data_IF_249066339742
#
_entry.id   IF_249066339742
#
_cell.length_a   1.000
_cell.length_b   1.000
_cell.length_c   1.000
_cell.angle_alpha   90.00
_cell.angle_beta   90.00
_cell.angle_gamma   90.00
#
_symmetry.space_group_name_H-M   'P 1'
#
loop_
_entity.id
_entity.type
_entity.pdbx_description
1 polymer ?
#
# COMPACT_ATOMS: atom_id res chain seq x y z
N UNK A 1 -5.01 6.65 -8.28
CA UNK A 1 -4.86 7.14 -7.36
C UNK A 1 -3.54 6.43 -6.27
N UNK A 2 -3.62 5.36 -6.25
CA UNK A 2 -2.73 4.00 -5.51
C UNK A 2 -1.26 4.47 -5.88
N UNK A 3 -1.50 4.61 -7.24
CA UNK A 3 0.15 4.23 -7.68
C UNK A 3 0.80 6.14 -7.92
N UNK A 4 0.06 6.44 -7.97
CA UNK A 4 0.39 8.55 -8.00
C UNK A 4 0.63 8.83 -6.34
N UNK A 5 -0.11 8.54 -5.69
CA UNK A 5 0.61 7.95 -3.81
C UNK A 5 2.30 7.27 -3.76
N UNK A 6 2.00 6.03 -4.53
CA UNK A 6 3.08 5.26 -4.44
C UNK A 6 4.54 5.90 -5.20
N UNK A 7 4.27 6.67 -6.33
CA UNK A 7 5.23 7.32 -7.18
C UNK A 7 5.86 8.46 -6.33
N UNK A 8 4.72 9.01 -5.79
CA UNK A 8 4.91 10.10 -5.24
C UNK A 8 6.21 10.09 -3.96
N UNK A 9 5.74 8.77 -3.30
CA UNK A 9 6.82 8.88 -1.95
C UNK A 9 7.97 7.76 -2.36
N UNK A 10 7.88 7.04 -3.20
CA UNK A 10 8.94 6.20 -3.19
C UNK A 10 9.96 6.80 -4.59
N UNK A 11 9.38 7.67 -5.08
CA UNK A 11 10.78 8.87 -6.36
C UNK A 11 11.22 9.85 -4.84
N UNK A 12 12.97 9.64 -4.97
CA UNK A 12 13.48 10.68 -4.35
C UNK A 12 13.27 12.15 -4.74
N UNK A 13 12.99 12.67 -6.14
CA UNK A 13 12.47 13.63 -7.13
C UNK A 13 11.83 14.54 -6.35
N UNK A 14 10.69 13.24 -5.92
CA UNK A 14 9.10 13.88 -6.02
C UNK A 14 8.94 13.90 -4.48
N UNK A 15 9.49 12.91 -3.54
CA UNK A 15 9.86 13.10 -1.92
C UNK A 15 10.53 14.40 -1.56
N UNK A 16 11.47 14.60 -2.05
CA UNK A 16 11.71 16.13 -1.43
C UNK A 16 11.38 17.25 -1.90
N UNK A 17 10.28 17.14 -2.67
CA UNK A 17 9.38 18.51 -3.02
C UNK A 17 8.55 18.53 -2.06
N UNK A 18 8.05 17.12 -1.15
CA UNK A 18 7.02 17.79 -0.09
C UNK A 18 8.20 18.09 1.09
N UNK A 19 7.61 19.25 1.21
CA UNK A 19 8.10 20.11 2.74
C UNK A 19 7.67 19.81 4.28
N UNK A 20 6.49 18.78 4.42
CA UNK A 20 5.63 18.80 5.34
C UNK A 20 5.67 17.31 5.40
N UNK A 21 5.80 17.20 6.39
CA UNK A 21 5.55 15.49 6.94
C UNK A 21 4.07 14.98 7.14
N UNK A 22 3.18 15.99 7.08
CA UNK A 22 1.71 15.50 6.86
C UNK A 22 1.42 15.43 5.53
N UNK A 23 2.30 15.93 4.90
CA UNK A 23 1.76 15.07 3.14
C UNK A 23 2.21 13.67 3.08
N UNK A 24 3.28 13.33 3.37
CA UNK A 24 3.73 12.00 3.28
C UNK A 24 2.77 11.03 4.26
N UNK A 25 2.22 11.93 5.68
CA UNK A 25 1.10 11.01 6.18
C UNK A 25 0.31 10.82 5.03
N UNK A 26 -0.12 11.84 4.49
CA UNK A 26 -1.58 11.58 4.06
C UNK A 26 -1.81 11.16 2.85
N UNK A 27 -0.65 10.89 1.89
CA UNK A 27 -0.70 10.32 0.66
C UNK A 27 0.00 8.46 1.29
N UNK A 28 0.35 8.27 2.39
CA UNK A 28 0.38 7.05 2.85
C UNK A 28 -0.89 6.44 3.04
N UNK A 29 -1.61 7.44 3.65
CA UNK A 29 -3.27 7.07 4.32
C UNK A 29 -4.06 7.01 2.89
N UNK A 30 -3.93 7.46 1.63
CA UNK A 30 -4.91 7.88 0.77
C UNK A 30 -4.52 6.52 0.29
N UNK A 31 -2.94 5.94 0.11
CA UNK A 31 -2.45 5.09 -0.72
C UNK A 31 -3.35 3.78 -0.44
N UNK A 32 -2.99 3.31 1.08
CA UNK A 32 -3.77 2.89 1.58
C UNK A 32 -5.50 2.30 1.61
N UNK A 33 -5.88 3.61 2.09
CA UNK A 33 -7.33 3.56 1.58
C UNK A 33 -7.84 3.19 0.30
N UNK A 34 -7.48 3.34 -0.91
CA UNK A 34 -7.48 3.27 -2.00
C UNK A 34 -7.70 1.68 -2.53
N UNK A 35 -5.87 1.18 -1.78
CA UNK A 35 -5.99 -0.13 -2.03
C UNK A 35 -6.99 -0.99 -1.80
N UNK A 36 -7.48 -0.59 -0.35
CA UNK A 36 -8.01 -1.45 0.38
C UNK A 36 -10.07 -1.57 -0.18
N UNK A 37 -10.29 -0.76 -0.95
CA UNK A 37 -11.32 0.24 -1.39
C UNK A 37 -11.24 -0.82 -2.95
N UNK A 38 -10.35 -0.98 -3.62
CA UNK A 38 -9.70 -1.77 -4.69
C UNK A 38 -10.26 -2.97 -4.30
N UNK A 39 -9.73 -3.54 -3.40
CA UNK A 39 -9.40 -4.84 -3.07
C UNK A 39 -11.01 -5.27 -3.17
N UNK A 40 -11.76 -4.23 -2.52
CA UNK A 40 -13.32 -4.97 -2.15
C UNK A 40 -14.16 -4.84 -3.77
N UNK A 41 -13.83 -3.32 -4.26
CA UNK A 41 -14.57 -3.83 -5.54
C UNK A 41 -14.32 -4.56 -6.75
N UNK A 42 -12.82 -4.52 -6.71
CA UNK A 42 -12.22 -5.03 -8.44
C UNK A 42 -12.56 -6.85 -8.24
N UNK A 43 -13.02 -7.17 -9.57
CA UNK A 43 -13.35 -9.03 -8.86
C UNK A 43 -12.47 -9.88 -8.98
N UNK A 44 -11.14 -9.36 -9.02
CA UNK A 44 -10.20 -10.32 -8.75
C UNK A 44 -9.14 -9.67 -7.61
N UNK A 45 -9.69 -8.46 -7.10
CA UNK A 45 -9.07 -7.56 -5.99
C UNK A 45 -7.59 -7.34 -6.13
N UNK A 46 -7.02 -6.52 -5.13
CA UNK A 46 -5.99 -6.09 -5.33
C UNK A 46 -4.17 -6.78 -5.26
N UNK A 47 -4.35 -8.16 -4.70
CA UNK A 47 -3.95 -9.18 -4.70
C UNK A 47 -3.31 -10.07 -6.14
N UNK A 48 -3.67 -10.12 -6.80
CA UNK A 48 -4.12 -10.68 -8.06
C UNK A 48 -2.60 -10.29 -8.72
N UNK A 49 -2.38 -11.38 -9.86
CA UNK A 49 -1.09 -11.02 -10.21
C UNK A 49 -1.47 -9.94 -11.56
N UNK A 50 -2.90 -9.77 -11.98
CA UNK A 50 -3.15 -8.93 -12.75
C UNK A 50 -4.07 -7.74 -12.46
N UNK A 51 -3.75 -7.55 -11.05
CA UNK A 51 -4.22 -6.33 -10.51
C UNK A 51 -3.28 -5.29 -11.16
N UNK A 52 -3.42 -3.93 -11.19
CA UNK A 52 -3.03 -2.74 -11.80
C UNK A 52 -2.57 -1.66 -10.23
N UNK A 53 -2.79 -2.27 -9.44
CA UNK A 53 -1.94 -1.90 -8.10
C UNK A 53 -0.34 -2.72 -7.80
N UNK A 54 0.38 -1.62 -7.75
CA UNK A 54 1.97 -2.41 -7.31
C UNK A 54 2.02 -3.14 -5.85
N UNK A 55 1.01 -3.41 -5.25
CA UNK A 55 0.99 -4.05 -3.94
C UNK A 55 2.13 -4.32 -3.44
N UNK A 56 3.56 -4.73 -3.90
CA UNK A 56 4.83 -4.90 -3.06
C UNK A 56 5.48 -3.55 -3.17
N UNK A 57 5.31 -2.92 -4.20
CA UNK A 57 6.17 -1.20 -4.10
C UNK A 57 5.31 -0.67 -3.11
N UNK A 58 3.75 -0.99 -3.04
CA UNK A 58 3.14 0.09 -2.07
C UNK A 58 3.52 -0.33 -0.27
N UNK A 59 3.60 -2.10 -0.17
CA UNK A 59 4.09 -2.67 1.06
C UNK A 59 5.58 -1.71 1.83
N UNK A 60 6.91 -2.03 0.38
CA UNK A 60 8.05 -1.29 0.25
C UNK A 60 7.62 0.09 0.97
N UNK A 61 7.12 1.08 0.50
CA UNK A 61 7.15 2.18 0.66
C UNK A 61 6.59 2.71 2.26
N UNK A 62 5.61 1.55 2.95
CA UNK A 62 5.27 1.80 3.84
C UNK A 62 6.09 1.43 4.65
N UNK A 63 6.55 0.19 4.83
CA UNK A 63 8.24 -0.45 5.64
C UNK A 63 9.30 0.37 6.19
N UNK A 64 9.24 1.48 4.87
CA UNK A 64 10.48 2.39 4.94
C UNK A 64 10.27 3.39 5.49
N UNK A 65 8.77 3.76 6.03
CA UNK A 65 8.66 4.64 6.98
C UNK A 65 9.01 4.40 8.40
N UNK A 66 9.19 5.31 9.79
CA UNK A 66 8.95 4.76 10.89
C UNK A 66 8.21 3.93 11.18
N UNK A 67 8.33 2.89 11.96
CA UNK A 67 7.17 1.39 12.32
C UNK A 67 6.31 2.30 12.74
N UNK A 68 6.02 3.05 13.99
CA UNK A 68 5.80 3.64 14.79
C UNK A 68 4.25 4.35 14.05
N UNK A 69 4.86 5.02 13.10
CA UNK A 69 3.38 6.11 12.35
C UNK A 69 2.93 5.14 11.54
N UNK A 70 3.14 3.77 10.78
CA UNK A 70 2.33 3.29 9.88
C UNK A 70 2.16 1.63 10.58
N UNK A 71 2.17 1.14 11.61
CA UNK A 71 1.51 0.23 11.85
C UNK A 71 0.71 -0.06 12.05
N UNK A 72 -0.59 1.01 12.20
CA UNK A 72 -2.19 0.78 11.60
C UNK A 72 -2.42 0.70 10.43
N UNK A 73 -1.89 0.99 9.54
CA UNK A 73 -1.77 1.04 8.27
C UNK A 73 -1.13 -0.27 7.66
N UNK A 74 -0.26 -1.23 7.75
CA UNK A 74 -0.21 -2.17 8.01
C UNK A 74 -1.31 -3.04 8.27
N UNK A 75 -1.83 -3.29 9.74
CA UNK A 75 -3.02 -4.06 9.72
C UNK A 75 -4.19 -3.35 9.20
N UNK A 76 -4.14 -2.64 8.82
CA UNK A 76 -5.43 -2.54 8.27
C UNK A 76 -5.29 -2.95 6.26
N UNK A 77 -3.95 -3.24 6.16
CA UNK A 77 -3.69 -4.48 4.81
C UNK A 77 -3.75 -5.87 5.64
N UNK A 78 -3.71 -6.06 6.83
CA UNK A 78 -4.02 -7.37 6.84
C UNK A 78 -5.11 -7.83 7.54
N UNK A 79 -5.76 -7.10 8.01
CA UNK A 79 -7.52 -7.40 8.56
C UNK A 79 -8.13 -6.98 7.63
N UNK A 80 -8.48 -5.87 6.94
CA UNK A 80 -9.13 -5.12 6.48
C UNK A 80 -9.21 -5.45 4.57
N UNK A 81 -8.29 -5.92 4.37
CA UNK A 81 -8.71 -6.52 3.12
C UNK A 81 -8.94 -7.74 2.51
N UNK A 82 -9.63 -7.84 1.50
CA UNK A 82 -10.59 -9.33 0.78
C UNK A 82 -10.00 -10.41 0.65
N UNK A 83 -8.99 -10.41 -0.43
CA UNK A 83 -8.41 -11.24 -0.87
C UNK A 83 -6.56 -11.24 -0.68
N UNK A 84 -6.05 -10.96 0.56
CA UNK A 84 -4.97 -10.97 1.10
C UNK A 84 -4.82 -12.54 1.52
N UNK A 85 -5.68 -13.33 1.71
CA UNK A 85 -5.44 -14.67 2.21
C UNK A 85 -5.17 -15.67 1.37
N UNK A 86 -6.03 -15.21 0.07
CA UNK A 86 -6.99 -16.65 -1.10
C UNK A 86 -5.69 -17.22 -1.45
N UNK A 87 -5.79 -18.02 -1.86
CA UNK A 87 -3.99 -19.26 -2.31
C UNK A 87 -3.50 -18.49 -3.54
N UNK A 88 -4.45 -17.95 -4.11
CA UNK A 88 -3.93 -17.14 -5.23
C UNK A 88 -2.82 -15.83 -5.23
N UNK A 89 -2.74 -15.27 -3.72
CA UNK A 89 -1.91 -14.74 -3.53
C UNK A 89 -0.88 -14.88 -3.38
N UNK A 90 0.35 -14.05 -3.82
CA UNK A 90 2.02 -14.10 -3.80
C UNK A 90 2.04 -14.02 -2.17
N UNK A 91 3.21 -15.80 -2.01
CA UNK A 91 3.96 -15.67 -1.09
C UNK A 91 4.60 -15.17 -0.20
N UNK A 92 5.11 -14.11 -1.26
CA UNK A 92 6.53 -12.68 -0.90
C UNK A 92 5.36 -11.69 -0.31
N UNK A 93 4.23 -11.61 -0.96
CA UNK A 93 3.67 -10.46 -0.72
C UNK A 93 2.64 -10.54 0.83
N UNK A 94 2.28 -12.20 1.11
CA UNK A 94 1.77 -12.44 2.78
C UNK A 94 3.50 -12.14 3.28
N UNK A 95 4.50 -12.73 3.08
CA UNK A 95 5.68 -12.66 3.72
C UNK A 95 5.70 -11.01 4.27
N UNK A 96 5.53 -10.19 3.61
CA UNK A 96 5.89 -8.87 3.83
C UNK A 96 4.57 -8.21 4.63
N UNK A 97 3.61 -8.64 4.85
CA UNK A 97 2.80 -8.75 6.03
C UNK A 97 2.60 -9.42 6.99
N UNK A 98 3.49 -10.62 7.18
CA UNK A 98 3.67 -10.82 8.50
C UNK A 98 4.89 -10.03 9.25
#
# INVERSE_FOLDING_TARGET
MASVCRVMLETPEYRSRFTNEETVSFCLRVMVGVIILYDHVHPVGAFAKTSKIDMKGCIKVLKEQPPNSVEGLLNALRYTTKHLNDETTSKQIKAMLQ
#
